data_IF_452713502005
#
_entry.id   IF_452713502005
#
_cell.length_a   1.000
_cell.length_b   1.000
_cell.length_c   1.000
_cell.angle_alpha   90.00
_cell.angle_beta   90.00
_cell.angle_gamma   90.00
#
_symmetry.space_group_name_H-M   'P 1'
#
loop_
_entity.id
_entity.type
_entity.pdbx_description
1 polymer ?
#
# COMPACT_ATOMS: atom_id res chain seq x y z
N UNK A 1 4.91 -9.00 -35.30
CA UNK A 1 3.52 -9.40 -34.37
C UNK A 1 3.88 -9.10 -33.23
N UNK A 2 2.99 -8.13 -32.49
CA UNK A 2 3.13 -7.12 -31.38
C UNK A 2 2.43 -8.62 -30.31
N UNK A 3 3.25 -9.59 -29.76
CA UNK A 3 2.71 -10.19 -28.09
C UNK A 3 2.31 -9.46 -27.54
N UNK A 4 1.12 -9.37 -27.40
CA UNK A 4 0.01 -8.74 -26.09
C UNK A 4 0.55 -9.39 -25.17
N UNK A 5 1.83 -8.73 -24.40
CA UNK A 5 2.01 -9.00 -23.20
C UNK A 5 1.17 -8.38 -22.02
N UNK A 6 0.33 -9.27 -21.46
CA UNK A 6 -0.93 -9.34 -20.85
C UNK A 6 0.17 -9.53 -19.50
N UNK A 7 -0.19 -9.26 -18.16
CA UNK A 7 0.37 -8.84 -17.11
C UNK A 7 0.06 -10.63 -16.75
N UNK A 8 1.25 -11.34 -16.30
CA UNK A 8 1.49 -12.91 -15.58
C UNK A 8 1.11 -12.82 -14.46
N UNK A 9 -0.19 -13.37 -13.79
CA UNK A 9 0.24 -13.33 -12.54
C UNK A 9 1.34 -13.67 -11.82
N UNK A 10 1.82 -13.01 -10.63
CA UNK A 10 2.62 -13.72 -9.77
C UNK A 10 2.63 -14.13 -8.89
N UNK A 11 3.14 -15.13 -8.32
CA UNK A 11 3.25 -15.72 -6.77
C UNK A 11 2.93 -14.91 -5.64
N UNK A 12 3.82 -13.88 -5.43
CA UNK A 12 4.01 -12.73 -4.21
C UNK A 12 4.01 -11.88 -4.40
N UNK A 13 3.41 -10.77 -4.12
CA UNK A 13 3.28 -9.08 -3.24
C UNK A 13 3.97 -8.90 -1.72
N UNK A 14 5.03 -7.98 -2.25
CA UNK A 14 5.17 -7.00 -1.03
C UNK A 14 5.22 -5.81 -1.33
N UNK A 15 4.05 -5.28 -0.01
CA UNK A 15 3.76 -3.75 -0.18
C UNK A 15 4.78 -3.23 1.19
N UNK A 16 5.82 -2.74 0.81
CA UNK A 16 6.11 -1.76 1.57
C UNK A 16 5.60 -0.43 1.70
N UNK A 17 5.48 -0.26 2.98
CA UNK A 17 4.71 1.10 3.66
C UNK A 17 6.09 1.95 4.49
N UNK A 18 6.40 3.10 3.96
CA UNK A 18 7.16 3.88 4.40
C UNK A 18 6.54 5.09 5.28
N UNK A 19 5.99 4.99 6.73
CA UNK A 19 4.59 5.68 7.38
C UNK A 19 5.39 7.10 7.54
N UNK A 20 4.56 8.23 7.01
CA UNK A 20 5.24 9.56 6.99
C UNK A 20 6.46 10.19 5.63
N UNK A 21 6.34 9.38 4.53
CA UNK A 21 7.33 9.49 3.41
C UNK A 21 6.79 10.20 2.49
N UNK A 22 6.49 11.41 2.47
CA UNK A 22 6.55 12.37 1.15
C UNK A 22 7.23 12.69 0.25
N UNK A 23 6.67 13.25 -1.24
CA UNK A 23 8.18 13.36 -1.75
C UNK A 23 8.75 14.44 -1.61
N UNK A 24 8.56 15.47 -0.36
CA UNK A 24 9.52 15.97 0.05
C UNK A 24 10.68 15.90 1.02
N UNK A 25 9.96 14.83 1.83
CA UNK A 25 11.30 13.99 2.86
C UNK A 25 12.50 13.50 1.78
N UNK A 26 11.41 12.59 0.78
CA UNK A 26 12.09 11.60 -0.33
C UNK A 26 13.21 12.96 -0.41
N UNK A 27 12.93 13.75 -0.77
CA UNK A 27 13.68 14.47 -1.86
C UNK A 27 14.73 15.19 -1.22
N UNK A 28 15.01 14.65 0.03
CA UNK A 28 15.64 14.96 1.03
C UNK A 28 17.12 14.47 1.71
N UNK A 29 16.68 13.29 1.44
CA UNK A 29 17.57 12.24 1.51
C UNK A 29 18.59 11.64 0.56
N UNK A 30 19.76 10.99 0.93
CA UNK A 30 20.57 10.49 -0.61
C UNK A 30 20.03 8.85 -0.57
N UNK A 31 18.84 8.68 -1.60
CA UNK A 31 18.39 7.21 -1.74
C UNK A 31 18.90 6.49 -2.93
N UNK A 32 19.87 6.14 -2.59
CA UNK A 32 20.97 5.82 -4.53
C UNK A 32 19.77 4.44 -5.00
N UNK A 33 19.34 3.72 -4.15
CA UNK A 33 18.78 2.39 -4.36
C UNK A 33 16.97 2.89 -5.06
N UNK A 34 16.30 3.84 -4.48
CA UNK A 34 15.20 3.87 -4.39
C UNK A 34 14.92 4.93 -5.92
N UNK A 35 16.50 5.89 -6.15
CA UNK A 35 16.36 6.88 -7.01
C UNK A 35 17.23 5.86 -8.09
N UNK A 36 17.77 5.06 -7.95
CA UNK A 36 18.16 4.33 -9.01
C UNK A 36 17.71 3.11 -9.68
N UNK A 37 16.22 2.85 -9.19
CA UNK A 37 15.86 1.90 -9.71
C UNK A 37 15.15 1.99 -10.95
N UNK A 38 15.77 1.84 -11.96
CA UNK A 38 15.89 2.33 -13.26
C UNK A 38 15.98 1.18 -14.05
N UNK A 39 15.02 0.88 -14.93
CA UNK A 39 14.81 -0.54 -16.01
C UNK A 39 13.96 -1.62 -15.73
N UNK A 40 13.42 -2.07 -15.02
CA UNK A 40 12.10 -2.83 -14.28
C UNK A 40 10.90 -2.02 -12.82
N UNK A 41 10.79 -0.64 -13.89
CA UNK A 41 10.00 0.21 -12.60
C UNK A 41 8.74 1.02 -13.35
N UNK A 42 8.18 0.88 -12.74
CA UNK A 42 6.94 2.05 -13.06
C UNK A 42 6.82 3.05 -11.68
N UNK A 43 6.99 4.05 -11.84
CA UNK A 43 6.90 5.18 -10.59
C UNK A 43 5.80 6.56 -10.76
N UNK A 44 5.16 6.62 -9.76
CA UNK A 44 4.07 7.58 -9.94
C UNK A 44 4.00 8.63 -8.46
N UNK A 45 3.17 9.43 -8.39
CA UNK A 45 2.89 9.86 -7.81
C UNK A 45 1.61 9.80 -6.68
N UNK A 46 1.43 8.97 -5.29
CA UNK A 46 -0.02 9.33 -4.95
C UNK A 46 -0.36 10.25 -4.28
N UNK A 47 -1.67 10.54 -4.73
CA UNK A 47 -2.46 11.41 -3.67
C UNK A 47 -3.20 10.69 -2.72
N UNK A 48 -2.89 11.28 -1.24
CA UNK A 48 -3.35 10.63 0.11
C UNK A 48 -4.58 11.18 0.50
N UNK A 49 -5.59 11.40 -0.18
CA UNK A 49 -7.05 11.76 -0.48
C UNK A 49 -7.42 10.63 0.37
N UNK A 50 -7.77 10.97 1.61
CA UNK A 50 -8.59 10.61 2.49
C UNK A 50 -9.75 11.45 1.96
N UNK A 51 -10.90 11.06 1.65
CA UNK A 51 -12.15 11.29 1.35
C UNK A 51 -12.78 11.35 2.56
N UNK A 52 -13.61 12.16 3.03
CA UNK A 52 -13.98 12.91 4.40
C UNK A 52 -13.15 12.51 6.08
N UNK A 53 -11.77 12.40 5.57
CA UNK A 53 -11.59 12.39 7.44
C UNK A 53 -10.81 13.53 7.65
N UNK A 54 -10.96 14.57 6.77
CA UNK A 54 -10.19 15.96 6.79
C UNK A 54 -8.51 16.23 7.57
N UNK A 55 -8.17 15.06 7.43
CA UNK A 55 -6.36 14.88 7.64
C UNK A 55 -6.22 13.31 7.47
N UNK A 56 -5.02 13.52 6.91
CA UNK A 56 -4.35 12.34 6.99
C UNK A 56 -3.72 11.47 8.01
N UNK A 57 -4.08 9.98 8.18
CA UNK A 57 -4.27 9.68 9.16
C UNK A 57 -3.71 7.95 9.08
N UNK A 58 -2.86 7.70 9.68
CA UNK A 58 -2.41 6.04 9.48
C UNK A 58 -3.10 4.49 9.26
N UNK A 59 -4.08 4.62 10.51
CA UNK A 59 -4.78 3.79 10.48
C UNK A 59 -5.93 3.50 8.81
N UNK A 60 -6.26 4.41 8.45
CA UNK A 60 -7.62 5.31 7.86
C UNK A 60 -6.35 5.13 6.32
N UNK A 61 -5.71 5.35 6.09
CA UNK A 61 -4.44 5.37 4.81
C UNK A 61 -4.42 3.56 4.39
N UNK A 62 -4.21 3.13 5.67
CA UNK A 62 -3.55 1.53 5.75
C UNK A 62 -4.92 1.10 4.96
N UNK A 63 -6.37 1.23 5.92
CA UNK A 63 -6.86 0.91 5.39
C UNK A 63 -7.91 0.51 3.85
N UNK A 64 -7.52 2.10 3.19
CA UNK A 64 -7.94 2.43 2.45
C UNK A 64 -7.23 1.99 1.37
N UNK A 65 -5.70 1.41 1.55
CA UNK A 65 -4.81 0.76 0.55
C UNK A 65 -4.98 -1.12 0.69
N UNK A 66 -5.76 -1.11 1.80
CA UNK A 66 -6.19 -3.08 1.88
C UNK A 66 -7.24 -2.95 1.22
N UNK A 67 -8.31 -2.02 1.17
CA UNK A 67 -9.74 -2.05 0.55
C UNK A 67 -9.70 -1.58 -0.73
N UNK A 68 -9.17 -0.44 -1.27
CA UNK A 68 -9.58 -0.03 -2.11
C UNK A 68 -11.25 1.01 -1.92
N UNK A 69 -10.80 1.40 -1.27
CA UNK A 69 -12.53 1.61 -0.18
C UNK A 69 -12.08 2.71 0.57
N UNK A 70 -12.90 3.86 0.31
CA UNK A 70 -13.03 4.87 1.78
C UNK A 70 -13.69 4.12 3.59
N UNK A 71 -12.80 4.77 4.43
CA UNK A 71 -12.98 3.62 5.39
C UNK A 71 -13.01 3.91 6.85
N UNK A 72 -13.14 3.76 7.96
CA UNK A 72 -12.81 4.25 9.18
C UNK A 72 -11.85 2.93 10.17
N UNK A 73 -11.05 3.12 10.54
CA UNK A 73 -9.90 2.09 10.79
C UNK A 73 -9.49 2.61 12.21
N UNK A 74 -8.96 2.01 13.35
CA UNK A 74 -8.07 2.59 14.11
C UNK A 74 -7.02 1.16 14.17
N UNK A 75 -5.87 2.12 15.13
CA UNK A 75 -4.23 1.04 15.10
C UNK A 75 -4.86 -0.39 16.08
N UNK A 76 -4.10 -1.11 15.22
CA UNK A 76 -4.42 -2.75 16.08
C UNK A 76 -3.53 -2.16 17.38
N UNK A 77 -4.33 -3.12 18.56
CA UNK A 77 -3.79 -2.82 19.81
C UNK A 77 -4.46 -3.60 20.84
N UNK A 78 -4.58 -3.50 22.33
CA UNK A 78 -5.09 -3.86 22.93
C UNK A 78 -6.86 -4.48 22.64
N UNK A 79 -7.08 -3.29 22.09
CA UNK A 79 -9.06 -3.11 22.23
C UNK A 79 -9.53 -3.47 20.94
N UNK A 80 -8.63 -2.97 20.09
CA UNK A 80 -9.01 -3.13 18.55
C UNK A 80 -7.63 -3.70 17.64
N UNK A 81 -8.54 -4.37 16.82
CA UNK A 81 -7.79 -5.56 15.49
C UNK A 81 -7.26 -4.82 14.86
N UNK A 82 -7.99 -3.63 14.56
CA UNK A 82 -7.84 -2.84 13.06
C UNK A 82 -8.54 -2.94 11.98
N UNK A 83 -9.57 -4.17 12.27
CA UNK A 83 -10.51 -4.27 11.20
C UNK A 83 -11.24 -2.68 10.13
N UNK A 84 -11.21 -2.81 9.00
CA UNK A 84 -11.49 -1.58 8.53
C UNK A 84 -13.01 -1.82 7.84
N UNK A 85 -14.07 -0.66 8.35
CA UNK A 85 -15.29 -0.20 8.35
C UNK A 85 -15.54 0.79 7.58
N UNK A 86 -17.08 0.07 6.81
CA UNK A 86 -17.64 1.72 6.12
C UNK A 86 -18.01 2.71 6.90
N UNK A 87 -18.83 3.95 6.27
CA UNK A 87 -19.26 4.72 7.57
C UNK A 87 -20.11 4.72 7.89
N UNK A 88 -21.04 3.56 8.01
CA UNK A 88 -22.21 3.10 8.64
C UNK A 88 -21.91 1.79 9.25
N UNK A 89 -20.80 1.54 9.68
CA UNK A 89 -20.13 0.70 10.65
C UNK A 89 -20.18 -0.88 10.14
N UNK A 90 -20.38 -1.65 8.99
CA UNK A 90 -19.91 -2.46 8.28
C UNK A 90 -18.75 -2.77 8.06
N UNK A 91 -18.16 -4.27 7.91
CA UNK A 91 -16.72 -4.51 8.11
C UNK A 91 -16.78 -4.23 6.50
N UNK A 92 -15.53 -3.44 5.98
CA UNK A 92 -15.22 -3.63 4.55
C UNK A 92 -13.78 -4.33 4.25
N UNK A 93 -14.55 -5.82 3.15
CA UNK A 93 -13.66 -6.19 2.22
C UNK A 93 -12.01 -6.04 2.10
N UNK A 94 -11.06 -6.64 2.29
CA UNK A 94 -9.69 -6.55 2.08
C UNK A 94 -9.12 -7.29 1.21
N UNK A 95 -7.86 -6.79 0.69
CA UNK A 95 -7.22 -7.86 -0.41
C UNK A 95 -6.56 -9.19 0.78
N UNK A 96 -6.88 -9.04 2.07
CA UNK A 96 -6.10 -10.07 2.91
C UNK A 96 -7.27 -11.24 2.67
N UNK A 97 -8.16 -10.80 3.23
CA UNK A 97 -9.60 -11.37 3.05
C UNK A 97 -10.25 -12.69 1.82
N UNK A 98 -9.66 -11.35 0.75
CA UNK A 98 -9.71 -11.85 -1.04
C UNK A 98 -8.34 -13.12 -1.43
N UNK A 99 -7.47 -12.71 -0.61
CA UNK A 99 -6.04 -13.56 -0.94
C UNK A 99 -6.34 -14.96 -0.39
N UNK A 100 -6.92 -15.10 1.73
CA UNK A 100 -7.21 -16.15 2.50
C UNK A 100 -8.19 -16.80 1.82
N UNK A 101 -9.06 -15.96 1.49
CA UNK A 101 -10.36 -17.30 0.65
C UNK A 101 -9.57 -18.18 -0.98
N UNK A 102 -9.16 -17.34 -1.49
CA UNK A 102 -8.30 -17.94 -2.46
C UNK A 102 -7.15 -19.20 -2.80
N UNK A 103 -7.17 -19.16 -1.16
CA UNK A 103 -6.08 -20.04 -0.26
C UNK A 103 -4.48 -19.55 0.15
N UNK A 104 -4.16 -18.44 -0.16
CA UNK A 104 -2.71 -17.62 -0.60
C UNK A 104 -3.13 -17.37 0.89
N UNK A 105 -0.93 -17.13 1.41
CA UNK A 105 -1.01 -16.86 2.90
C UNK A 105 -0.75 -15.16 2.99
N UNK A 106 -1.48 -14.53 4.39
CA UNK A 106 -0.92 -13.35 4.64
C UNK A 106 -0.14 -12.88 5.59
N UNK A 107 0.56 -11.64 5.61
CA UNK A 107 1.62 -11.57 6.75
C UNK A 107 1.84 -9.95 6.66
N UNK A 108 1.95 -9.81 7.99
CA UNK A 108 2.04 -8.40 8.38
C UNK A 108 3.41 -8.61 9.36
N UNK A 109 4.20 -7.23 8.71
CA UNK A 109 5.44 -6.98 9.31
C UNK A 109 5.87 -5.45 10.16
N UNK A 110 6.51 -5.30 11.17
CA UNK A 110 6.64 -3.91 11.62
C UNK A 110 5.41 -3.15 12.32
N UNK A 111 5.43 -2.21 12.22
CA UNK A 111 4.11 -1.20 12.60
C UNK A 111 2.58 -1.80 12.58
N UNK A 112 2.11 -1.59 13.68
CA UNK A 112 0.43 -2.43 13.71
C UNK A 112 -0.28 -2.65 12.35
N UNK A 113 -0.26 -1.22 12.25
CA UNK A 113 -0.82 -0.84 10.93
C UNK A 113 -0.72 -1.57 9.58
N UNK A 114 0.16 -1.82 9.65
CA UNK A 114 0.27 -3.27 8.53
C UNK A 114 -0.82 -4.33 8.22
N UNK A 115 -1.08 -4.71 9.35
CA UNK A 115 -2.05 -5.45 9.41
C UNK A 115 -3.47 -4.97 8.89
N UNK A 116 -4.22 -3.65 9.17
CA UNK A 116 -5.19 -3.16 8.52
C UNK A 116 -4.80 -3.37 7.27
N UNK A 117 -4.07 -3.14 7.02
CA UNK A 117 -4.25 -3.61 4.84
C UNK A 117 -4.76 -4.99 4.94
N UNK A 118 -4.88 -5.76 5.31
CA UNK A 118 -4.79 -7.54 5.40
C UNK A 118 -6.26 -7.96 6.00
N UNK A 119 -6.95 -7.04 6.64
CA UNK A 119 -8.11 -7.27 7.67
C UNK A 119 -8.30 -6.86 9.05
N UNK A 120 -7.38 -6.76 9.23
CA UNK A 120 -6.89 -6.80 11.17
C UNK A 120 -5.88 -7.80 11.87
N UNK A 121 -5.35 -7.29 12.64
CA UNK A 121 -3.96 -8.23 13.58
C UNK A 121 -5.01 -9.56 14.11
N UNK A 122 -5.84 -9.83 13.99
CA UNK A 122 -6.50 -11.06 14.28
C UNK A 122 -7.36 -11.76 12.84
N UNK A 123 -6.79 -11.89 11.71
CA UNK A 123 -7.10 -12.30 10.41
C UNK A 123 -5.69 -12.14 9.60
N UNK A 124 -4.28 -12.28 10.03
CA UNK A 124 -3.05 -12.07 9.36
C UNK A 124 -2.74 -13.50 9.91
N UNK A 125 -1.96 -14.45 8.42
CA UNK A 125 -1.92 -15.84 9.16
C UNK A 125 -0.36 -15.34 9.68
N UNK A 126 0.61 -15.04 9.35
CA UNK A 126 2.01 -14.48 9.53
C UNK A 126 2.24 -13.03 10.24
N UNK A 127 2.31 -13.29 11.48
CA UNK A 127 2.81 -11.29 12.05
C UNK A 127 3.80 -11.79 12.84
N UNK A 128 4.68 -10.52 12.66
CA UNK A 128 5.99 -10.21 13.38
C UNK A 128 5.64 -8.45 13.45
N UNK A 129 4.73 -8.22 14.51
CA UNK A 129 4.43 -6.83 14.75
C UNK A 129 5.16 -6.03 15.41
N UNK A 130 5.29 -4.60 16.06
CA UNK A 130 5.51 -4.46 17.18
C UNK A 130 4.82 -4.66 18.80
N UNK A 131 3.22 -5.29 18.42
CA UNK A 131 2.84 -5.98 19.70
C UNK A 131 3.16 -7.27 19.45
N UNK A 132 4.44 -7.97 18.80
CA UNK A 132 5.00 -9.12 19.07
C UNK A 132 6.22 -9.28 19.46
N UNK A 133 6.85 -8.12 19.92
CA UNK A 133 7.89 -7.37 20.30
C UNK A 133 9.13 -6.46 19.43
N UNK A 134 8.34 -6.52 18.26
CA UNK A 134 9.21 -6.04 17.45
C UNK A 134 9.46 -4.58 16.96
N UNK A 135 10.60 -4.21 16.90
CA UNK A 135 10.59 -2.66 16.22
C UNK A 135 10.79 -1.99 15.26
N UNK A 136 9.34 -1.83 15.29
CA UNK A 136 8.98 -1.14 13.54
C UNK A 136 9.55 -0.02 12.87
N UNK A 137 10.31 0.56 14.00
CA UNK A 137 11.33 1.75 13.73
C UNK A 137 12.82 1.70 13.61
N UNK A 138 13.26 0.19 13.42
CA UNK A 138 14.10 -0.42 13.29
C UNK A 138 14.14 -1.07 11.92
N UNK A 139 15.07 -0.21 11.25
CA UNK A 139 15.40 -0.58 9.71
C UNK A 139 15.71 -2.07 9.38
N UNK A 140 17.24 -2.77 10.22
CA UNK A 140 17.80 -4.23 10.69
C UNK A 140 16.80 -4.97 10.70
N UNK A 141 15.97 -4.83 12.11
CA UNK A 141 14.95 -5.96 12.02
C UNK A 141 14.33 -6.10 11.31
N UNK A 142 13.41 -4.76 10.60
CA UNK A 142 12.56 -5.18 9.80
C UNK A 142 12.32 -5.45 8.66
N UNK A 143 14.13 -5.13 7.94
CA UNK A 143 14.36 -5.93 6.60
C UNK A 143 14.56 -7.39 7.36
N UNK A 144 15.05 -7.89 8.20
CA UNK A 144 15.43 -9.47 8.57
C UNK A 144 14.61 -10.33 8.55
N UNK A 145 12.92 -9.68 9.38
CA UNK A 145 11.83 -10.39 9.58
C UNK A 145 11.12 -10.35 8.65
N UNK A 146 10.95 -9.51 7.52
CA UNK A 146 10.17 -9.31 6.20
C UNK A 146 10.89 -10.66 5.75
N UNK A 147 12.31 -10.83 5.46
CA UNK A 147 12.69 -11.63 4.51
C UNK A 147 12.88 -13.11 5.55
N UNK A 148 12.79 -13.28 6.89
CA UNK A 148 12.34 -14.37 7.40
C UNK A 148 10.82 -14.85 7.02
N UNK A 149 10.02 -14.06 7.04
CA UNK A 149 8.51 -14.33 6.77
C UNK A 149 8.15 -14.60 4.81
N UNK A 150 9.07 -13.82 3.97
CA UNK A 150 9.25 -14.37 3.18
C UNK A 150 9.22 -15.76 2.23
N UNK A 151 10.51 -16.54 3.28
CA UNK A 151 10.64 -17.66 3.44
C UNK A 151 9.64 -18.70 3.53
N UNK A 152 8.74 -18.21 4.73
CA UNK A 152 7.91 -19.22 5.37
C UNK A 152 6.65 -19.30 3.99
N UNK A 153 6.36 -18.46 2.86
CA UNK A 153 5.77 -18.33 2.06
C UNK A 153 6.01 -18.62 1.00
N UNK A 154 5.27 -19.29 0.32
CA UNK A 154 5.16 -19.50 -0.82
C UNK A 154 4.54 -18.63 -2.26
N UNK A 155 3.20 -18.65 -1.88
CA UNK A 155 2.15 -17.86 -2.21
C UNK A 155 1.21 -16.66 -1.49
N UNK A 156 1.13 -15.25 -2.05
CA UNK A 156 0.28 -14.58 -1.33
C UNK A 156 0.47 -13.00 -0.78
N UNK A 157 0.41 -12.24 0.04
CA UNK A 157 0.83 -11.25 0.05
C UNK A 157 1.68 -10.93 1.60
N UNK A 158 2.92 -10.28 1.38
CA UNK A 158 2.97 -9.50 2.45
C UNK A 158 3.26 -8.14 3.39
N UNK A 159 2.61 -7.58 4.00
CA UNK A 159 2.84 -5.92 4.34
C UNK A 159 3.83 -5.77 4.81
N UNK A 160 4.82 -5.03 4.58
CA UNK A 160 5.88 -4.31 6.20
C UNK A 160 5.38 -3.05 6.24
N UNK A 161 5.18 -2.45 7.22
CA UNK A 161 5.27 -1.15 7.38
C UNK A 161 6.41 -0.45 8.48
N UNK A 162 7.19 0.29 7.78
CA UNK A 162 8.84 1.17 8.32
C UNK A 162 7.91 2.57 8.89
N UNK A 163 8.27 2.28 10.35
CA UNK A 163 7.24 4.12 11.07
C UNK A 163 8.48 4.70 11.28
N UNK A 164 9.70 4.84 11.15
CA UNK A 164 10.88 5.77 11.29
C UNK A 164 10.34 7.34 11.38
N UNK A 165 10.13 7.26 9.70
CA UNK A 165 10.18 8.25 8.99
C UNK A 165 9.01 9.42 10.06
N UNK A 166 7.71 9.32 9.88
CA UNK A 166 7.12 9.48 10.85
C UNK A 166 7.19 9.57 12.16
N UNK A 167 7.94 8.89 13.08
CA UNK A 167 8.07 9.05 14.19
C UNK A 167 9.05 10.03 14.39
N UNK A 168 10.15 10.19 13.36
CA UNK A 168 11.28 11.47 13.81
C UNK A 168 10.39 12.66 13.45
N UNK A 169 9.79 12.77 11.85
CA UNK A 169 9.14 14.21 11.83
C UNK A 169 8.42 14.23 13.55
N UNK A 170 6.67 13.44 13.98
CA UNK A 170 6.71 13.87 15.25
C UNK A 170 7.36 14.25 16.17
N UNK A 171 8.66 14.12 15.97
CA UNK A 171 9.88 14.70 17.13
C UNK A 171 10.54 15.99 16.77
N UNK A 172 9.95 16.40 15.57
CA UNK A 172 10.20 17.89 14.91
C UNK A 172 12.14 17.20 14.82
N UNK A 173 12.63 16.39 14.54
CA UNK A 173 13.90 15.93 14.34
C UNK A 173 14.39 16.09 12.68
N UNK A 174 14.35 16.97 11.91
CA UNK A 174 14.70 16.52 10.59
C UNK A 174 16.60 15.65 10.40
N UNK A 175 17.24 15.94 11.11
CA UNK A 175 18.38 15.14 10.72
C UNK A 175 18.05 13.67 11.29
N UNK A 176 17.27 13.20 11.54
CA UNK A 176 16.73 12.14 12.11
C UNK A 176 15.57 11.52 11.30
N UNK A 177 14.99 12.77 10.58
CA UNK A 177 13.68 12.40 9.56
C UNK A 177 15.02 11.98 8.20
N UNK A 178 15.56 12.67 7.80
CA UNK A 178 16.27 12.41 6.58
C UNK A 178 17.50 10.80 6.67
N UNK A 179 17.79 10.39 7.87
CA UNK A 179 18.75 9.30 7.92
C UNK A 179 17.29 8.19 8.22
N UNK A 180 16.33 8.41 8.65
CA UNK A 180 15.21 7.79 8.22
C UNK A 180 14.85 7.24 6.63
N UNK A 181 14.61 7.66 6.52
CA UNK A 181 13.98 7.66 4.48
C UNK A 181 15.77 7.00 4.25
N UNK A 182 16.67 7.55 4.55
CA UNK A 182 17.96 6.71 3.67
C UNK A 182 18.44 5.29 4.46
N UNK A 183 17.89 5.11 5.74
CA UNK A 183 17.39 3.47 5.94
C UNK A 183 16.21 2.92 5.51
N UNK A 184 14.93 3.48 5.09
CA UNK A 184 14.13 2.72 4.30
C UNK A 184 14.82 2.39 2.56
N UNK A 185 15.95 3.42 2.15
CA UNK A 185 16.51 2.72 1.00
C UNK A 185 17.40 1.74 1.53
N UNK A 186 17.79 1.77 2.65
CA UNK A 186 18.41 0.40 2.93
C UNK A 186 17.76 -0.93 3.21
N UNK A 187 16.28 -0.67 3.42
CA UNK A 187 15.79 -1.53 3.58
C UNK A 187 15.09 -2.21 2.22
N UNK A 188 15.03 -1.27 1.45
CA UNK A 188 14.62 -1.70 -0.40
C UNK A 188 15.58 -2.47 -0.97
N UNK A 189 17.09 -1.83 -0.27
CA UNK A 189 17.85 -2.78 -1.42
C UNK A 189 18.48 -4.28 -0.86
N UNK A 190 18.01 -3.98 0.44
CA UNK A 190 18.07 -5.66 1.04
C UNK A 190 17.22 -6.60 0.48
N UNK A 191 15.91 -6.02 0.44
CA UNK A 191 14.54 -6.65 -0.20
C UNK A 191 14.80 -7.12 -1.48
N UNK A 192 14.82 -6.09 -1.96
CA UNK A 192 15.10 -6.58 -3.72
C UNK A 192 16.56 -7.66 -3.95
N UNK A 193 17.31 -7.32 -3.21
CA UNK A 193 18.35 -8.25 -3.36
C UNK A 193 17.88 -10.03 -2.91
N UNK A 194 17.08 -9.83 -2.67
CA UNK A 194 16.29 -10.84 -1.82
C UNK A 194 15.24 -12.02 -2.53
N UNK A 195 14.91 -11.02 -3.37
CA UNK A 195 13.56 -11.45 -3.85
C UNK A 195 13.27 -11.55 -5.20
N UNK A 196 13.00 -12.34 -6.24
CA UNK A 196 12.43 -13.05 -7.19
C UNK A 196 11.20 -12.09 -7.92
N UNK A 197 12.45 -11.22 -8.82
CA UNK A 197 11.07 -10.28 -9.27
C UNK A 197 10.11 -10.70 -10.49
N UNK A 198 10.42 -12.04 -10.96
CA UNK A 198 9.89 -12.28 -12.03
C UNK A 198 8.85 -13.20 -11.17
N UNK A 199 8.78 -13.36 -10.22
CA UNK A 199 7.40 -13.86 -9.46
C UNK A 199 6.59 -13.37 -8.75
N UNK A 200 7.44 -11.91 -8.49
CA UNK A 200 7.27 -10.83 -7.07
C UNK A 200 6.50 -9.41 -7.90
N UNK A 201 5.24 -9.27 -7.21
CA UNK A 201 5.40 -7.61 -7.60
C UNK A 201 5.94 -6.85 -6.04
N UNK A 202 6.48 -6.00 -6.47
CA UNK A 202 7.01 -4.98 -4.96
C UNK A 202 6.68 -3.42 -5.25
N UNK A 203 6.21 -3.48 -4.16
CA UNK A 203 5.55 -2.13 -4.14
C UNK A 203 5.91 -1.26 -3.52
N UNK A 204 6.13 -0.02 -3.56
CA UNK A 204 7.09 0.76 -1.99
C UNK A 204 6.14 2.30 -2.54
N UNK A 205 5.45 2.08 -1.01
CA UNK A 205 4.55 3.46 -1.21
C UNK A 205 4.50 4.27 0.31
N UNK A 206 3.98 4.99 0.58
CA UNK A 206 4.02 5.70 1.83
C UNK A 206 2.22 5.99 2.14
N UNK A 207 1.65 6.49 3.16
CA UNK A 207 0.53 6.09 3.69
C UNK A 207 0.29 7.66 3.83
N UNK A 208 1.11 8.88 4.07
CA UNK A 208 0.89 9.83 4.05
C UNK A 208 2.40 10.90 4.27
N UNK A 209 2.58 12.73 4.11
CA UNK A 209 3.31 12.99 4.90
C UNK A 209 3.54 13.79 6.08
N UNK A 210 4.39 13.78 6.71
CA UNK A 210 4.27 14.34 7.92
C UNK A 210 5.61 15.32 7.92
N UNK A 211 5.43 16.40 8.20
CA UNK A 211 5.61 18.24 8.36
C UNK A 211 6.69 18.03 9.69
N UNK A 212 7.91 18.30 9.35
CA UNK A 212 9.14 17.83 10.57
C UNK A 212 8.70 19.40 11.59
N UNK A 213 8.42 20.28 10.91
CA UNK A 213 8.25 21.38 11.37
C UNK A 213 7.53 21.78 12.32
N UNK A 214 6.06 21.28 11.96
CA UNK A 214 5.24 21.12 12.96
C UNK A 214 4.92 19.75 13.77
N UNK A 215 5.56 18.33 13.26
CA UNK A 215 5.12 17.23 14.08
C UNK A 215 3.95 16.68 13.72
N UNK A 216 2.72 17.45 12.14
CA UNK A 216 1.85 16.99 11.90
C UNK A 216 1.82 16.55 10.60
N UNK A 217 1.04 16.07 10.34
CA UNK A 217 0.42 14.81 9.15
C UNK A 217 0.26 15.69 7.75
N UNK A 218 0.84 15.70 6.92
CA UNK A 218 0.03 16.62 6.04
C UNK A 218 -0.58 15.84 4.79
N UNK A 219 -0.91 16.40 3.57
CA UNK A 219 -1.92 16.15 2.74
C UNK A 219 -0.12 15.94 1.45
N UNK A 220 0.75 16.13 1.63
CA UNK A 220 1.59 16.16 0.36
C UNK A 220 1.91 14.78 -0.41
N UNK A 221 1.89 14.71 -1.38
CA UNK A 221 2.15 13.54 -2.06
C UNK A 221 3.16 12.23 -2.05
N UNK A 222 2.56 11.58 -2.03
CA UNK A 222 3.99 9.89 -1.13
C UNK A 222 3.87 9.37 -2.65
N UNK A 223 4.90 9.05 -2.38
CA UNK A 223 6.10 7.97 -3.83
C UNK A 223 5.22 6.58 -3.86
N UNK A 224 5.36 6.43 -5.42
CA UNK A 224 4.22 4.86 -5.60
C UNK A 224 5.61 4.54 -6.95
N UNK A 225 5.77 3.22 -6.33
CA UNK A 225 6.86 2.17 -7.30
C UNK A 225 6.29 1.04 -7.19
N UNK A 226 6.48 0.74 -8.35
CA UNK A 226 5.62 -0.88 -8.89
C UNK A 226 6.99 -1.06 -9.47
N UNK A 227 7.56 -3.01 -8.81
CA UNK A 227 8.70 -3.22 -9.12
C UNK A 227 8.33 -4.50 -9.46
N UNK A 228 8.87 -5.24 -10.76
CA UNK A 228 8.57 -6.42 -11.56
C UNK A 228 9.47 -7.04 -12.44
N UNK A 229 9.79 -8.16 -12.35
CA UNK A 229 10.16 -8.49 -13.91
C UNK A 229 9.89 -8.29 -14.75
N UNK A 230 8.41 -8.17 -15.19
CA UNK A 230 7.68 -8.09 -16.32
C UNK A 230 7.74 -6.28 -16.89
N UNK A 231 7.91 -5.69 -16.14
CA UNK A 231 7.82 -3.96 -16.10
C UNK A 231 9.12 -3.97 -17.10
N UNK A 232 9.64 -2.98 -18.15
CA UNK A 232 10.63 -2.68 -19.24
C UNK A 232 10.71 -1.38 -19.29
N UNK A 233 12.09 -1.07 -18.58
CA UNK A 233 12.33 0.27 -18.19
C UNK A 233 11.80 1.21 -17.53
N UNK A 234 11.26 2.10 -17.81
CA UNK A 234 10.63 2.94 -16.28
C UNK A 234 9.47 3.83 -16.76
N UNK A 235 8.57 3.29 -16.53
CA UNK A 235 7.14 3.61 -16.72
C UNK A 235 6.87 4.29 -16.01
N UNK A 236 5.84 5.66 -16.35
CA UNK A 236 5.41 7.24 -15.84
C UNK A 236 3.81 6.90 -14.72
N UNK A 237 3.40 6.09 -13.83
CA UNK A 237 1.97 6.21 -13.66
C UNK A 237 1.36 7.54 -13.48
N UNK A 238 2.04 8.43 -13.22
CA UNK A 238 1.44 9.41 -12.64
C UNK A 238 1.07 10.09 -11.59
N UNK A 239 -0.43 10.54 -11.91
CA UNK A 239 -0.94 11.08 -10.49
C UNK A 239 -2.07 9.44 -10.34
N UNK A 240 -1.70 9.14 -8.79
CA UNK A 240 -2.35 7.96 -9.02
C UNK A 240 -3.38 8.02 -7.25
N UNK A 241 -3.66 7.30 -6.63
CA UNK A 241 -5.10 7.21 -5.56
C UNK A 241 -4.06 6.37 -4.88
N UNK A 242 -4.05 6.00 -3.31
CA UNK A 242 -3.76 4.75 -2.07
C UNK A 242 -5.03 3.94 -2.38
N UNK A 243 -6.15 4.12 -2.61
CA UNK A 243 -7.27 3.40 -3.42
C UNK A 243 -6.52 2.20 -4.55
N UNK A 244 -6.16 3.11 -5.21
CA UNK A 244 -5.48 2.02 -6.58
C UNK A 244 -4.22 0.99 -6.33
N UNK A 245 -3.86 0.73 -5.06
CA UNK A 245 -3.04 -0.11 -4.62
C UNK A 245 -4.12 -1.40 -4.41
N UNK A 246 -5.08 -1.47 -4.26
CA UNK A 246 -6.10 -2.70 -3.54
C UNK A 246 -6.30 -3.61 -4.73
N UNK A 247 -6.71 -2.92 -5.85
CA UNK A 247 -7.08 -3.52 -7.28
C UNK A 247 -5.70 -3.54 -7.83
N UNK A 248 -5.23 -3.33 -8.33
CA UNK A 248 -4.05 -3.44 -8.93
C UNK A 248 -2.64 -4.88 -8.02
N UNK A 249 -2.98 -4.60 -6.53
CA UNK A 249 -1.84 -5.98 -5.75
C UNK A 249 -2.97 -7.46 -6.37
N UNK A 250 -4.82 -7.49 -6.40
CA UNK A 250 -4.96 -8.13 -6.29
C UNK A 250 -5.18 -8.54 -7.84
N UNK A 251 -4.77 -8.10 -8.80
CA UNK A 251 -5.34 -8.05 -10.38
C UNK A 251 -3.63 -8.92 -10.91
N UNK A 252 -2.48 -8.72 -9.96
CA UNK A 252 -1.04 -9.20 -9.86
C UNK A 252 -1.31 -10.48 -9.51
N UNK A 253 -2.26 -11.00 -8.59
CA UNK A 253 -2.06 -12.04 -8.19
C UNK A 253 -3.17 -12.93 -8.67
N UNK A 254 -4.07 -12.35 -10.08
CA UNK A 254 -5.09 -13.03 -10.35
C UNK A 254 -6.64 -13.39 -9.88
N UNK A 255 -6.48 -12.54 -8.65
CA UNK A 255 -7.26 -12.53 -7.58
C UNK A 255 -8.83 -11.53 -8.23
N UNK A 256 -9.50 -11.54 -7.73
CA UNK A 256 -10.68 -10.79 -7.76
C UNK A 256 -10.38 -9.56 -6.96
N UNK A 257 -11.33 -8.11 -7.55
CA UNK A 257 -11.20 -7.03 -6.29
C UNK A 257 -11.83 -6.85 -5.49
N UNK A 258 -11.61 -6.36 -4.13
CA UNK A 258 -12.27 -6.41 -3.15
C UNK A 258 -13.93 -5.58 -3.43
N UNK A 259 -15.14 -6.42 -2.31
CA UNK A 259 -16.16 -5.85 -3.58
C UNK A 259 -16.75 -4.56 -3.20
N UNK A 260 -16.15 -3.28 -2.91
CA UNK A 260 -16.47 -2.48 -2.70
C UNK A 260 -15.24 -1.41 -3.33
N UNK A 261 -14.06 -2.22 -3.26
CA UNK A 261 -12.95 -1.52 -3.92
C UNK A 261 -13.09 -0.49 -5.24
N UNK A 262 -12.53 0.60 -5.18
CA UNK A 262 -12.84 1.48 -6.55
C UNK A 262 -11.24 1.98 -7.04
N UNK A 263 -11.42 2.67 -8.09
CA UNK A 263 -9.63 2.52 -8.81
C UNK A 263 -9.59 2.01 -9.62
N UNK A 264 -8.50 2.27 -10.90
CA UNK A 264 -7.88 1.95 -11.52
C UNK A 264 -6.96 0.49 -11.24
N UNK A 265 -6.84 -0.33 -12.12
CA UNK A 265 -5.12 -1.48 -11.90
C UNK A 265 -4.21 -0.21 -12.86
N UNK A 266 -3.52 -0.46 -12.39
CA UNK A 266 -1.86 0.16 -12.44
C UNK A 266 -1.50 -0.43 -13.38
N UNK A 267 -1.26 -1.54 -13.50
CA UNK A 267 -0.57 -2.25 -14.43
C UNK A 267 -0.65 -2.33 -16.35
N UNK A 268 -1.84 -2.10 -16.63
CA UNK A 268 -1.78 -1.63 -18.14
C UNK A 268 -0.90 -0.37 -17.91
N UNK A 269 -0.92 0.75 -17.37
CA UNK A 269 -0.18 1.79 -17.15
C UNK A 269 1.42 1.30 -17.09
N UNK A 270 1.91 0.64 -15.80
CA UNK A 270 3.30 -0.08 -15.26
C UNK A 270 3.61 -0.76 -16.60
N UNK A 271 2.87 -1.27 -17.87
CA UNK A 271 3.21 -2.15 -18.98
C UNK A 271 3.77 -1.06 -19.71
N UNK A 272 3.03 -0.21 -20.00
CA UNK A 272 3.12 1.23 -20.71
C UNK A 272 2.05 0.51 -22.02
N UNK A 273 1.21 -0.32 -21.89
CA UNK A 273 -0.01 -0.44 -22.82
C UNK A 273 -1.18 0.80 -23.14
N UNK A 274 -1.43 1.38 -21.99
CA UNK A 274 -2.12 2.79 -22.00
C UNK A 274 -0.64 4.03 -21.86
N UNK A 275 -1.10 5.41 -21.87
CA UNK A 275 -0.71 6.25 -22.04
C UNK A 275 -1.66 7.30 -21.47
N UNK A 276 -2.45 7.31 -21.03
CA UNK A 276 -4.27 8.12 -20.73
C UNK A 276 -4.93 7.50 -20.06
N UNK A 277 -4.75 6.88 -18.66
CA UNK A 277 -5.92 6.85 -18.24
C UNK A 277 -6.60 7.02 -17.09
N UNK A 278 -7.93 7.71 -17.63
CA UNK A 278 -8.22 8.87 -16.71
C UNK A 278 -8.96 8.20 -15.00
N UNK A 279 -8.29 8.80 -13.99
CA UNK A 279 -9.16 8.20 -12.76
C UNK A 279 -10.50 8.43 -12.77
N UNK A 280 -10.65 10.23 -13.23
CA UNK A 280 -12.06 10.43 -12.94
C UNK A 280 -13.09 9.33 -13.56
N UNK A 281 -12.46 9.18 -14.91
CA UNK A 281 -13.78 8.35 -15.81
C UNK A 281 -14.18 6.77 -15.08
N UNK A 282 -12.87 6.28 -14.85
CA UNK A 282 -12.86 4.90 -14.34
C UNK A 282 -13.87 5.24 -12.44
N UNK A 283 -13.83 5.95 -11.85
CA UNK A 283 -14.22 6.39 -10.61
C UNK A 283 -15.73 6.54 -10.59
N UNK A 284 -16.09 7.35 -11.47
CA UNK A 284 -17.32 7.50 -12.26
C UNK A 284 -18.12 6.31 -12.31
N UNK A 285 -17.54 5.36 -13.39
CA UNK A 285 -17.66 3.86 -13.77
C UNK A 285 -18.26 3.24 -12.80
N UNK A 286 -17.44 3.04 -11.54
CA UNK A 286 -17.24 2.37 -10.57
C UNK A 286 -18.62 2.56 -9.52
N UNK A 287 -18.60 4.19 -9.36
CA UNK A 287 -19.53 4.91 -8.28
C UNK A 287 -20.72 4.40 -8.71
N UNK A 288 -21.46 4.80 -9.65
CA UNK A 288 -22.73 4.16 -10.56
C UNK A 288 -23.13 2.78 -10.46
N UNK A 289 -21.97 1.73 -11.03
CA UNK A 289 -21.84 0.76 -10.98
C UNK A 289 -22.20 0.00 -9.04
N UNK A 290 -21.65 0.68 -8.04
CA UNK A 290 -21.52 0.67 -6.72
C UNK A 290 -23.08 0.84 -6.50
N UNK A 291 -23.58 2.36 -6.40
CA UNK A 291 -24.98 2.68 -6.41
C UNK A 291 -26.25 1.58 -6.69
N UNK A 292 -25.91 1.49 -8.06
CA UNK A 292 -27.25 0.74 -8.67
C UNK A 292 -26.99 -0.88 -7.88
N UNK A 293 -26.15 -1.03 -7.57
CA UNK A 293 -25.92 -2.42 -6.68
C UNK A 293 -26.31 -2.50 -4.96
N UNK A 294 -25.57 -1.14 -4.06
CA UNK A 294 -26.25 -0.77 -2.96
C UNK A 294 -27.16 0.61 -2.97
N UNK A 295 -28.31 0.50 -3.59
CA UNK A 295 -29.19 1.57 -3.15
C UNK A 295 -29.35 2.08 -2.27
N UNK A 296 -28.98 3.38 -1.91
CA UNK A 296 -29.35 3.98 -0.67
C UNK A 296 -30.93 3.98 -0.04
N UNK A 297 -31.01 3.16 1.14
CA UNK A 297 -32.11 2.75 2.19
C UNK A 297 -33.22 4.24 1.69
N UNK A 298 -32.54 5.27 2.06
CA UNK A 298 -33.26 6.68 1.74
C UNK A 298 -34.06 6.79 0.50
N UNK A 299 -33.58 6.07 -0.73
CA UNK A 299 -33.91 6.54 -1.92
C UNK A 299 -35.33 5.33 -2.02
N UNK A 300 -35.20 4.59 -1.46
CA UNK A 300 -36.73 3.54 -1.12
C UNK A 300 -37.78 3.95 -0.39
N UNK A 301 -37.36 5.33 0.18
CA UNK A 301 -38.75 5.67 1.44
C UNK A 301 -39.38 6.71 0.35
N UNK A 302 -39.27 7.17 -0.85
CA UNK A 302 -39.99 8.48 -1.84
C UNK A 302 -40.46 7.90 -3.00
N UNK A 303 -40.71 6.41 -3.41
CA UNK A 303 -41.41 6.02 -4.08
C UNK A 303 -43.00 5.33 -3.79
#
# INVERSE_FOLDING_TARGET
MMESHHFRKVDKVVLLVIDGMDCVNLTMAHTPVMDGLHGKTAVGVAHTEVLGAGAAITPIAHGMMGTGYNVIAHRPGYQATGRPYDYHGSPVETIGEVAREAGMTTAAVGKNEAAIVLGGSDQVDLRRLEMDGIDGGDHRILAQEVLQVLKKMDCGILVANYSAVDMMAHRRDVSLLIESVERADAIVAKLLASVDLEKTLFVITADHGTNPFTGNHNTAPTPICLITGQITGRQNLGVVHNLEIAPTITAALGLRRPAQALGRDLLPLALGKEREYSYHIKLEEQLEELYRLDQPRHVQQHI
#
